data_IF_721056258114
#
_entry.id   IF_721056258114
#
_cell.length_a   1.000
_cell.length_b   1.000
_cell.length_c   1.000
_cell.angle_alpha   90.00
_cell.angle_beta   90.00
_cell.angle_gamma   90.00
#
_symmetry.space_group_name_H-M   'P 1'
#
loop_
_entity.id
_entity.type
_entity.pdbx_description
1 polymer ?
#
# COMPACT_ATOMS: atom_id res chain seq x y z
N UNK A 1 -17.50 -65.90 77.23
CA UNK A 1 -17.30 -64.15 77.82
C UNK A 1 -17.26 -63.52 76.35
N UNK A 2 -18.27 -63.15 75.74
CA UNK A 2 -18.20 -62.16 74.86
C UNK A 2 -17.62 -60.92 74.84
N UNK A 3 -16.86 -59.92 74.53
CA UNK A 3 -16.33 -58.73 74.93
C UNK A 3 -17.30 -57.85 73.96
N UNK A 4 -18.24 -57.25 74.44
CA UNK A 4 -18.96 -55.87 73.71
C UNK A 4 -18.21 -54.91 73.21
N UNK A 5 -17.69 -54.61 71.96
CA UNK A 5 -17.20 -53.50 71.60
C UNK A 5 -17.80 -52.21 71.73
N UNK A 6 -17.35 -51.51 72.18
CA UNK A 6 -18.03 -49.79 72.95
C UNK A 6 -18.05 -49.03 71.58
N UNK A 7 -18.84 -48.28 71.38
CA UNK A 7 -18.84 -47.21 70.17
C UNK A 7 -17.54 -46.69 69.50
N UNK A 8 -16.92 -46.69 68.59
CA UNK A 8 -16.51 -45.89 68.32
C UNK A 8 -16.90 -44.63 68.45
N UNK A 9 -15.81 -43.84 69.09
CA UNK A 9 -16.26 -42.00 68.87
C UNK A 9 -15.52 -41.43 67.55
N UNK A 10 -16.55 -41.03 66.66
CA UNK A 10 -16.95 -40.28 65.44
C UNK A 10 -16.24 -38.95 66.26
N UNK A 11 -14.54 -39.14 65.56
CA UNK A 11 -13.64 -37.50 65.55
C UNK A 11 -14.70 -36.57 64.90
N UNK A 12 -15.47 -35.58 65.55
CA UNK A 12 -15.81 -34.11 64.89
C UNK A 12 -14.72 -33.62 64.16
N UNK A 13 -15.12 -33.49 62.76
CA UNK A 13 -14.67 -32.66 61.42
C UNK A 13 -14.19 -31.60 61.87
N UNK A 14 -13.11 -30.78 62.59
CA UNK A 14 -13.68 -29.52 62.97
C UNK A 14 -14.03 -28.41 61.61
N UNK A 15 -15.61 -28.09 62.07
CA UNK A 15 -16.12 -26.92 61.56
C UNK A 15 -15.71 -25.69 61.09
N UNK A 16 -14.35 -25.65 61.32
CA UNK A 16 -13.44 -24.32 60.57
C UNK A 16 -13.18 -24.20 59.09
N UNK A 17 -12.83 -25.40 58.70
CA UNK A 17 -12.99 -25.69 57.27
C UNK A 17 -13.34 -24.63 55.97
N UNK A 18 -14.68 -24.14 56.42
CA UNK A 18 -15.90 -23.57 55.52
C UNK A 18 -15.30 -22.21 55.83
N UNK A 19 -14.79 -21.44 56.46
CA UNK A 19 -13.99 -20.06 56.37
C UNK A 19 -13.16 -19.61 56.24
N UNK A 20 -12.01 -20.82 55.64
CA UNK A 20 -10.47 -21.11 55.24
C UNK A 20 -11.15 -20.88 53.64
N UNK A 21 -11.95 -21.81 53.41
CA UNK A 21 -12.45 -21.73 51.97
C UNK A 21 -12.68 -20.83 51.12
N UNK A 22 -13.83 -19.79 52.26
CA UNK A 22 -14.73 -18.54 51.53
C UNK A 22 -13.51 -17.48 51.59
N UNK A 23 -12.80 -17.27 52.55
CA UNK A 23 -11.60 -16.14 52.47
C UNK A 23 -10.42 -16.86 51.46
N UNK A 24 -10.43 -18.11 50.95
CA UNK A 24 -9.70 -18.36 49.82
C UNK A 24 -9.74 -18.26 48.82
N UNK A 25 -11.01 -18.08 48.53
CA UNK A 25 -11.67 -17.82 47.16
C UNK A 25 -11.87 -16.44 46.99
N UNK A 26 -12.45 -15.59 48.16
CA UNK A 26 -12.12 -13.75 48.31
C UNK A 26 -10.94 -13.54 47.83
N UNK A 27 -9.80 -14.05 48.25
CA UNK A 27 -8.46 -13.62 47.92
C UNK A 27 -8.10 -14.23 46.34
N UNK A 28 -8.39 -15.08 46.10
CA UNK A 28 -8.35 -15.39 44.35
C UNK A 28 -9.27 -14.57 43.54
N UNK A 29 -10.16 -14.28 44.10
CA UNK A 29 -10.59 -13.20 43.18
C UNK A 29 -10.28 -11.59 43.15
N UNK A 30 -10.32 -11.32 44.43
CA UNK A 30 -9.24 -10.43 44.49
C UNK A 30 -7.90 -9.99 43.56
N UNK A 31 -7.11 -11.38 43.37
CA UNK A 31 -6.10 -10.72 43.15
C UNK A 31 -6.56 -11.22 41.27
N UNK A 32 -7.45 -11.97 41.37
CA UNK A 32 -7.56 -11.64 39.90
C UNK A 32 -8.24 -10.40 39.17
N UNK A 33 -9.16 -9.70 39.98
CA UNK A 33 -9.80 -8.40 39.87
C UNK A 33 -8.57 -7.67 39.61
N UNK A 34 -6.99 -7.40 40.38
CA UNK A 34 -6.45 -7.09 40.68
C UNK A 34 -5.15 -7.05 39.50
N UNK A 35 -5.21 -7.88 38.60
CA UNK A 35 -4.18 -8.28 37.95
C UNK A 35 -5.10 -7.44 36.72
N UNK A 36 -6.45 -8.04 36.35
CA UNK A 36 -7.12 -7.40 35.51
C UNK A 36 -7.07 -5.98 35.56
N UNK A 37 -7.43 -5.52 36.37
CA UNK A 37 -7.00 -3.59 36.49
C UNK A 37 -5.80 -3.58 36.07
N UNK A 38 -4.89 -4.62 36.50
CA UNK A 38 -3.14 -3.71 36.27
C UNK A 38 -3.35 -3.69 34.38
N UNK A 39 -3.84 -4.82 34.09
CA UNK A 39 -3.75 -4.60 32.47
C UNK A 39 -4.43 -3.92 31.87
N UNK A 40 -5.49 -3.62 32.27
CA UNK A 40 -6.06 -2.01 31.72
C UNK A 40 -5.44 -0.61 32.04
N UNK A 41 -4.44 -0.73 33.33
CA UNK A 41 -4.31 0.09 33.52
C UNK A 41 -3.28 0.35 32.18
N UNK A 42 -2.21 -0.34 32.17
CA UNK A 42 -1.28 -0.63 31.26
C UNK A 42 -1.52 -0.10 29.55
N UNK A 43 -3.25 -0.91 29.69
CA UNK A 43 -3.28 -0.85 28.36
C UNK A 43 -3.89 0.88 27.98
N UNK A 44 -4.87 1.68 29.47
CA UNK A 44 -4.86 2.92 28.73
C UNK A 44 -3.70 3.77 29.26
N UNK A 45 -2.02 3.66 29.52
CA UNK A 45 -1.11 4.61 29.33
C UNK A 45 -0.93 4.47 27.82
N UNK A 46 -0.37 3.00 27.59
CA UNK A 46 -0.28 2.91 26.11
C UNK A 46 -0.92 3.56 25.43
N UNK A 47 -2.12 3.46 25.05
CA UNK A 47 -3.30 4.81 24.46
C UNK A 47 -2.91 5.36 24.62
N UNK A 48 -2.93 6.30 25.80
CA UNK A 48 -2.48 7.81 26.31
C UNK A 48 -0.90 8.17 25.35
N UNK A 49 -0.44 7.14 25.87
CA UNK A 49 1.21 7.71 25.01
C UNK A 49 1.14 7.79 23.80
N UNK A 50 0.42 6.75 23.19
CA UNK A 50 -0.21 6.82 21.38
C UNK A 50 -0.64 7.77 21.18
N UNK A 51 -1.93 8.24 21.97
CA UNK A 51 -2.95 9.69 21.52
C UNK A 51 -1.13 10.83 21.77
N UNK A 52 -0.77 11.20 22.41
CA UNK A 52 0.22 12.07 22.90
C UNK A 52 1.10 11.82 21.35
N UNK A 53 1.53 10.81 20.91
CA UNK A 53 2.14 10.54 20.15
C UNK A 53 1.84 11.47 18.83
N UNK A 54 0.72 10.71 18.58
CA UNK A 54 0.04 11.12 17.58
C UNK A 54 -0.36 12.91 17.07
N UNK A 55 -1.11 13.61 18.37
CA UNK A 55 -1.04 14.84 18.40
C UNK A 55 0.20 15.52 18.40
N UNK A 56 1.88 15.14 18.97
CA UNK A 56 3.19 16.24 18.71
C UNK A 56 3.53 15.72 17.68
N UNK A 57 2.88 15.00 16.42
CA UNK A 57 3.22 15.14 15.33
C UNK A 57 2.95 16.50 14.61
N UNK A 58 3.74 17.33 14.10
CA UNK A 58 3.45 18.51 13.48
C UNK A 58 2.52 18.37 12.26
N UNK A 59 1.22 19.75 12.35
CA UNK A 59 0.73 19.44 11.06
C UNK A 59 1.55 19.64 9.72
N UNK A 60 1.46 18.65 9.11
CA UNK A 60 1.72 19.08 7.56
C UNK A 60 0.99 20.22 6.81
N UNK A 61 1.98 21.18 6.72
CA UNK A 61 0.78 23.01 6.34
C UNK A 61 1.17 22.27 4.67
N UNK A 62 0.12 22.25 4.21
CA UNK A 62 0.07 22.39 2.75
C UNK A 62 -0.40 23.76 2.10
N UNK A 63 0.49 24.26 1.94
CA UNK A 63 0.33 25.87 1.16
C UNK A 63 -0.25 25.91 -0.31
N UNK A 64 -1.22 25.85 -0.38
CA UNK A 64 -1.61 26.33 -1.66
C UNK A 64 -1.31 27.69 -2.52
N UNK A 65 -0.72 27.96 -3.34
CA UNK A 65 -1.04 28.92 -4.15
C UNK A 65 -1.51 29.79 -4.91
N UNK A 66 -1.45 30.57 -5.25
CA UNK A 66 -2.55 31.37 -6.13
C UNK A 66 -2.97 31.03 -7.38
N UNK A 67 -2.30 30.07 -8.02
CA UNK A 67 -2.34 29.19 -9.26
C UNK A 67 -3.19 27.74 -8.71
N UNK A 68 -3.38 27.25 -7.34
CA UNK A 68 -4.10 26.16 -6.90
C UNK A 68 -3.23 24.83 -6.35
N UNK A 69 -1.55 24.96 -6.71
CA UNK A 69 -0.81 24.21 -6.71
C UNK A 69 -0.32 23.84 -5.11
N UNK A 70 -0.86 22.79 -5.06
CA UNK A 70 -0.80 22.59 -2.97
C UNK A 70 0.67 21.96 -3.27
N UNK A 71 1.52 22.94 -2.73
CA UNK A 71 2.93 22.23 -2.11
C UNK A 71 2.99 22.20 -1.01
N UNK A 72 3.28 20.81 0.04
CA UNK A 72 3.86 20.41 0.92
C UNK A 72 5.29 21.04 1.65
N UNK A 73 5.29 22.12 2.41
CA UNK A 73 6.35 22.79 3.43
C UNK A 73 6.73 22.27 4.13
N UNK A 74 7.30 20.45 3.80
CA UNK A 74 8.76 20.35 4.84
C UNK A 74 9.39 20.73 5.45
N UNK A 75 9.36 20.15 6.63
CA UNK A 75 10.74 21.09 7.60
C UNK A 75 11.99 20.43 7.33
N UNK A 76 12.89 21.34 6.55
CA UNK A 76 14.60 21.23 6.87
C UNK A 76 14.90 20.56 8.09
N UNK A 77 16.27 19.84 8.47
CA UNK A 77 16.45 19.24 9.06
C UNK A 77 17.24 20.58 9.84
N UNK A 78 16.94 21.17 11.42
CA UNK A 78 17.93 22.14 12.30
C UNK A 78 19.21 21.72 12.22
N UNK A 79 19.78 22.36 10.91
CA UNK A 79 22.08 22.29 11.12
C UNK A 79 22.20 22.97 9.86
N UNK A 80 21.67 23.11 9.03
CA UNK A 80 22.22 24.31 7.76
C UNK A 80 21.44 25.50 7.71
N UNK A 81 21.99 26.24 8.41
CA UNK A 81 22.38 28.19 8.00
C UNK A 81 21.89 28.32 6.66
N UNK A 82 20.70 28.75 6.48
CA UNK A 82 20.23 29.19 5.07
C UNK A 82 21.73 29.62 3.94
N UNK A 83 21.76 29.80 2.99
CA UNK A 83 22.89 30.27 2.76
C UNK A 83 21.88 31.16 1.79
N UNK A 84 21.93 32.43 2.04
CA UNK A 84 21.03 33.48 1.07
C UNK A 84 20.84 33.45 -0.47
N UNK A 85 20.67 32.64 -1.13
CA UNK A 85 20.28 32.54 -2.36
C UNK A 85 19.54 33.79 -2.94
N UNK A 86 20.58 34.23 -3.91
CA UNK A 86 19.70 35.32 -4.72
C UNK A 86 18.55 34.70 -5.35
N UNK A 87 17.99 36.35 -5.89
CA UNK A 87 16.28 35.42 -6.16
C UNK A 87 16.10 34.73 -7.59
N UNK A 88 17.48 34.68 -8.34
CA UNK A 88 17.81 33.88 -9.29
C UNK A 88 17.57 32.28 -9.53
N UNK A 89 18.18 31.87 -7.78
CA UNK A 89 18.56 30.57 -7.63
C UNK A 89 17.37 29.52 -7.12
N UNK A 90 16.58 30.30 -6.72
CA UNK A 90 15.64 29.49 -6.15
C UNK A 90 14.42 28.57 -6.95
N UNK A 91 14.80 28.76 -8.11
CA UNK A 91 14.14 27.99 -9.19
C UNK A 91 14.75 26.55 -9.98
N UNK A 92 16.13 26.57 -9.19
CA UNK A 92 16.73 25.57 -10.16
C UNK A 92 17.77 24.50 -9.20
N UNK A 93 17.59 24.39 -7.98
CA UNK A 93 18.36 23.41 -6.86
C UNK A 93 17.55 22.83 -5.84
N UNK A 94 16.64 22.79 -6.23
CA UNK A 94 15.59 21.78 -5.13
C UNK A 94 16.01 20.10 -5.64
N UNK A 95 16.60 19.20 -5.11
CA UNK A 95 16.64 18.09 -4.92
C UNK A 95 14.91 17.19 -5.47
N UNK A 96 14.60 16.36 -6.04
CA UNK A 96 12.92 16.03 -5.99
C UNK A 96 12.82 15.12 -4.82
N UNK A 97 11.57 15.24 -4.49
CA UNK A 97 11.57 14.36 -3.37
C UNK A 97 10.93 13.04 -3.55
N UNK A 98 10.75 12.60 -2.74
CA UNK A 98 10.32 10.92 -2.73
C UNK A 98 8.65 10.95 -3.23
N UNK A 99 8.27 12.46 -2.47
CA UNK A 99 6.44 12.36 -2.68
C UNK A 99 6.33 13.00 -4.44
N UNK A 100 7.29 13.75 -4.99
CA UNK A 100 7.39 14.09 -6.39
C UNK A 100 7.39 12.54 -7.17
N UNK A 101 8.31 12.05 -6.97
CA UNK A 101 9.02 10.98 -7.35
C UNK A 101 7.57 9.25 -7.64
N UNK A 102 6.61 9.43 -6.08
CA UNK A 102 5.94 8.59 -6.19
C UNK A 102 4.64 9.07 -6.97
N UNK A 103 4.75 10.45 -6.88
CA UNK A 103 3.25 11.46 -7.82
C UNK A 103 3.74 11.18 -9.16
N UNK A 104 5.05 11.33 -9.91
CA UNK A 104 4.99 10.78 -11.05
C UNK A 104 5.09 9.08 -11.48
N UNK A 105 5.12 8.72 -10.54
CA UNK A 105 4.50 7.01 -10.80
C UNK A 105 3.59 7.01 -10.95
N UNK A 106 2.59 8.03 -10.10
CA UNK A 106 1.15 7.36 -10.40
C UNK A 106 1.16 8.07 -11.76
N UNK A 107 0.87 9.56 -12.02
CA UNK A 107 0.53 9.86 -13.12
C UNK A 107 0.99 8.91 -14.29
N UNK A 108 2.35 8.56 -14.52
CA UNK A 108 2.45 7.76 -15.70
C UNK A 108 1.83 6.39 -15.50
N UNK A 109 1.62 5.39 -14.67
CA UNK A 109 1.23 4.53 -14.42
C UNK A 109 -0.64 4.70 -15.24
N UNK A 110 -0.99 5.85 -14.27
CA UNK A 110 -2.14 6.02 -14.63
C UNK A 110 -2.50 6.53 -16.10
N UNK A 111 -1.87 7.19 -16.67
CA UNK A 111 -2.01 7.32 -18.55
C UNK A 111 -2.03 6.27 -19.22
N UNK A 112 -0.58 5.00 -18.55
CA UNK A 112 -0.16 4.14 -19.37
C UNK A 112 -0.94 3.03 -19.35
N UNK A 113 -1.47 2.37 -18.32
CA UNK A 113 -2.61 1.59 -18.32
C UNK A 113 -3.93 1.77 -17.82
N UNK A 114 -4.15 3.37 -17.87
CA UNK A 114 -5.63 3.33 -18.04
C UNK A 114 -5.95 3.85 -18.88
N UNK A 115 -7.10 3.70 -20.38
CA UNK A 115 -7.11 4.07 -21.53
C UNK A 115 -8.41 3.66 -21.76
N UNK A 116 -9.10 4.23 -22.64
CA UNK A 116 -10.28 4.03 -23.32
C UNK A 116 -10.04 4.43 -24.95
N UNK A 117 -10.66 3.62 -25.97
CA UNK A 117 -11.02 3.75 -27.64
C UNK A 117 -10.79 5.11 -27.71
N UNK A 118 -11.60 6.54 -27.18
CA UNK A 118 -11.16 8.03 -27.22
C UNK A 118 -9.87 8.58 -26.52
N UNK A 119 -9.31 7.50 -25.60
CA UNK A 119 -8.54 8.61 -25.14
C UNK A 119 -7.19 8.15 -25.04
N UNK A 120 -7.24 6.77 -25.44
CA UNK A 120 -6.29 5.88 -25.67
C UNK A 120 -4.56 6.48 -26.38
N UNK A 121 -4.52 7.34 -27.55
CA UNK A 121 -3.84 8.12 -27.87
C UNK A 121 -3.42 9.64 -27.62
N UNK A 122 -3.81 9.80 -26.90
CA UNK A 122 -3.83 11.07 -25.92
C UNK A 122 -2.90 10.35 -24.39
N UNK A 123 -3.20 9.54 -24.01
CA UNK A 123 -3.07 8.52 -22.65
C UNK A 123 -1.44 8.36 -23.08
N UNK A 124 -1.46 7.61 -24.32
CA UNK A 124 -0.01 6.75 -24.24
C UNK A 124 0.76 8.44 -25.15
N UNK A 125 0.50 9.12 -25.67
CA UNK A 125 1.46 10.39 -25.43
C UNK A 125 1.95 11.14 -24.31
N UNK A 126 0.78 11.35 -23.78
CA UNK A 126 0.84 12.12 -22.23
C UNK A 126 2.13 11.09 -21.25
N UNK A 127 2.04 9.52 -21.44
CA UNK A 127 2.81 8.37 -21.05
C UNK A 127 4.78 8.47 -21.30
N UNK A 128 4.37 8.49 -22.85
CA UNK A 128 5.72 8.43 -23.91
C UNK A 128 6.42 9.68 -23.73
N UNK A 129 5.84 10.89 -22.99
CA UNK A 129 6.69 12.40 -22.12
C UNK A 129 7.23 11.85 -21.30
N UNK A 130 6.65 11.41 -20.35
CA UNK A 130 7.19 11.33 -18.84
C UNK A 130 8.28 9.81 -18.72
N UNK A 131 8.76 9.54 -20.18
CA UNK A 131 9.70 8.53 -20.37
C UNK A 131 10.81 9.17 -20.85
N UNK A 132 11.99 8.64 -20.42
CA UNK A 132 13.53 9.13 -20.89
C UNK A 132 13.74 8.72 -22.64
N UNK A 133 14.02 9.10 -23.25
CA UNK A 133 14.22 8.54 -24.57
C UNK A 133 14.47 7.40 -25.01
N UNK A 134 15.23 6.64 -24.75
CA UNK A 134 15.30 4.99 -24.36
C UNK A 134 14.14 4.56 -24.16
N UNK A 135 13.61 4.68 -23.50
CA UNK A 135 12.58 3.75 -23.21
C UNK A 135 11.44 3.83 -23.92
N UNK A 136 11.57 5.37 -24.20
CA UNK A 136 10.35 5.71 -25.11
C UNK A 136 10.57 4.93 -26.34
N UNK A 137 11.66 4.98 -27.05
CA UNK A 137 11.83 4.54 -28.68
C UNK A 137 11.63 2.69 -28.16
N UNK A 138 11.78 2.04 -26.86
CA UNK A 138 11.11 1.15 -27.03
C UNK A 138 9.90 0.88 -27.00
N UNK A 139 9.00 1.65 -25.95
CA UNK A 139 7.52 1.44 -25.43
C UNK A 139 6.82 1.75 -27.52
N UNK A 140 7.40 2.99 -28.08
CA UNK A 140 6.54 3.43 -29.16
C UNK A 140 6.84 2.17 -30.27
N UNK A 141 7.94 1.34 -30.86
CA UNK A 141 8.37 0.07 -31.19
C UNK A 141 6.84 -0.95 -30.84
N UNK A 142 6.91 -1.51 -29.45
CA UNK A 142 6.20 -2.36 -29.09
C UNK A 142 4.55 -2.01 -29.37
N UNK A 143 4.04 -0.62 -28.87
CA UNK A 143 3.14 -0.21 -29.19
C UNK A 143 2.51 -0.16 -31.05
N UNK A 144 3.33 -0.08 -31.80
CA UNK A 144 3.51 -0.21 -33.19
C UNK A 144 3.37 -1.75 -33.70
N UNK A 145 3.94 -2.21 -33.26
CA UNK A 145 4.41 -3.72 -33.68
C UNK A 145 3.79 -4.72 -33.21
N UNK A 146 3.15 -4.47 -31.94
CA UNK A 146 1.96 -5.30 -31.71
C UNK A 146 0.54 -4.88 -31.88
N UNK A 147 0.43 -3.24 -32.49
CA UNK A 147 -0.64 -2.56 -32.44
C UNK A 147 -2.01 -2.55 -32.29
N UNK A 148 -1.15 -1.73 -30.37
CA UNK A 148 -1.76 -2.19 -29.25
C UNK A 148 -2.98 -1.21 -29.34
N UNK A 149 -2.94 0.04 -30.49
CA UNK A 149 -4.17 1.27 -30.37
C UNK A 149 -4.57 1.41 -31.38
N UNK A 150 -4.63 0.22 -32.67
CA UNK A 150 -5.59 -0.30 -33.29
C UNK A 150 -6.49 -1.30 -32.94
N UNK A 151 -6.26 -2.05 -32.12
CA UNK A 151 -6.72 -3.46 -31.20
C UNK A 151 -7.74 -2.74 -30.19
N UNK A 152 -7.05 -1.92 -29.31
CA UNK A 152 -8.31 -1.04 -28.66
C UNK A 152 -8.94 -0.30 -29.15
N UNK A 153 -9.04 0.28 -30.49
CA UNK A 153 -10.20 0.82 -31.15
C UNK A 153 -11.12 0.16 -31.65
N UNK A 154 -10.67 -1.02 -32.05
CA UNK A 154 -11.50 -2.21 -33.22
C UNK A 154 -12.07 -2.99 -31.89
N UNK A 155 -11.55 -3.24 -31.08
CA UNK A 155 -12.18 -4.04 -30.17
C UNK A 155 -12.94 -3.48 -28.67
N UNK A 156 -12.76 -1.89 -28.90
CA UNK A 156 -13.49 -0.96 -28.13
C UNK A 156 -13.36 -1.70 -26.34
N UNK A 157 -11.71 -1.78 -26.45
CA UNK A 157 -11.36 -2.09 -25.06
C UNK A 157 -10.94 -0.46 -24.02
N UNK A 158 -11.78 -0.98 -22.69
CA UNK A 158 -11.54 0.05 -22.00
C UNK A 158 -10.90 -0.58 -20.74
N UNK A 159 -9.72 0.29 -20.20
CA UNK A 159 -8.97 -0.34 -19.34
C UNK A 159 -8.82 1.00 -18.04
N UNK A 160 -9.19 0.38 -17.04
CA UNK A 160 -9.39 1.13 -15.37
C UNK A 160 -8.28 0.65 -14.99
N UNK A 161 -7.06 1.45 -14.06
CA UNK A 161 -5.94 0.99 -12.91
C UNK A 161 -6.03 1.24 -11.87
N UNK A 162 -5.95 0.66 -10.73
CA UNK A 162 -6.05 1.31 -9.37
C UNK A 162 -5.02 1.06 -9.01
N UNK A 163 -4.28 1.89 -8.59
CA UNK A 163 -3.11 1.72 -7.25
C UNK A 163 -3.63 1.40 -6.22
N UNK A 164 -3.19 0.31 -5.15
CA UNK A 164 -3.16 -0.61 -4.44
C UNK A 164 -2.26 0.22 -3.50
N UNK A 165 -1.05 0.24 -4.00
CA UNK A 165 0.33 0.47 -2.55
C UNK A 165 1.49 0.64 -3.76
N UNK A 166 2.34 1.90 -2.98
CA UNK A 166 3.57 2.18 -4.16
C UNK A 166 4.40 1.99 -2.48
N UNK A 167 5.75 1.51 -3.35
CA UNK A 167 6.72 1.12 -2.27
C UNK A 167 7.58 1.37 -2.74
N UNK A 168 8.76 2.67 -1.82
CA UNK A 168 9.89 2.73 -2.10
C UNK A 168 11.11 1.48 -2.27
N UNK A 169 11.58 1.28 -3.29
CA UNK A 169 12.82 -0.24 -3.11
C UNK A 169 14.14 0.68 -2.12
N UNK A 170 14.31 -0.38 -0.93
CA UNK A 170 15.57 0.06 -0.59
C UNK A 170 16.49 -0.39 -1.24
N UNK A 171 17.85 0.81 -1.13
CA UNK A 171 18.64 0.55 -1.50
C UNK A 171 19.14 0.87 -2.85
N UNK A 172 17.51 1.34 -3.75
CA UNK A 172 17.98 1.54 -5.28
C UNK A 172 17.31 3.04 -5.01
N UNK A 173 18.29 4.25 -5.06
CA UNK A 173 17.45 5.37 -5.90
C UNK A 173 16.24 5.76 -6.82
N UNK A 174 14.79 6.09 -6.28
CA UNK A 174 14.15 6.33 -7.61
C UNK A 174 13.82 4.92 -7.68
N UNK A 175 13.98 3.77 -7.18
CA UNK A 175 13.38 2.70 -7.77
C UNK A 175 11.50 2.45 -6.74
N UNK A 176 10.53 2.25 -7.55
CA UNK A 176 9.38 2.04 -6.92
C UNK A 176 8.83 0.58 -7.27
N UNK A 177 7.78 0.23 -6.68
CA UNK A 177 7.11 -1.49 -6.81
C UNK A 177 6.33 -0.96 -6.49
N UNK A 178 5.05 -0.77 -7.50
CA UNK A 178 3.55 -0.97 -7.14
C UNK A 178 2.89 -2.14 -7.39
N UNK A 179 2.15 -2.13 -6.27
CA UNK A 179 1.11 -3.22 -6.94
C UNK A 179 -0.17 -2.60 -7.15
N UNK A 180 -1.07 -2.85 -7.81
CA UNK A 180 -2.25 -2.50 -9.15
C UNK A 180 -3.00 -3.92 -9.33
N UNK A 181 -4.44 -3.08 -9.90
CA UNK A 181 -5.75 -3.76 -10.45
C UNK A 181 -6.17 -3.26 -11.52
N UNK A 182 -5.60 -3.62 -12.83
CA UNK A 182 -6.27 -3.62 -13.96
C UNK A 182 -7.68 -3.95 -14.01
N UNK A 183 -8.53 -3.65 -14.50
CA UNK A 183 -9.55 -3.86 -14.64
C UNK A 183 -9.83 -3.31 -16.83
N UNK A 184 -9.97 -4.49 -17.41
CA UNK A 184 -10.49 -4.66 -18.95
C UNK A 184 -11.33 -4.64 -19.10
N UNK A 185 -12.45 -4.16 -19.73
CA UNK A 185 -13.80 -4.08 -20.22
C UNK A 185 -13.31 -4.51 -21.89
N UNK A 186 -13.87 -5.33 -22.46
CA UNK A 186 -13.77 -5.68 -24.07
C UNK A 186 -15.22 -6.25 -24.60
N UNK A 187 -15.75 -5.95 -26.06
CA UNK A 187 -16.42 -6.94 -26.29
C UNK A 187 -16.20 -7.74 -27.46
N UNK A 188 -16.87 -9.05 -26.97
CA UNK A 188 -16.27 -10.05 -27.81
C UNK A 188 -17.35 -11.03 -28.13
N UNK A 189 -17.76 -11.14 -29.21
CA UNK A 189 -19.07 -12.07 -30.24
C UNK A 189 -20.25 -11.45 -29.49
N UNK A 190 -20.53 -10.14 -29.05
CA UNK A 190 -21.72 -9.42 -29.08
C UNK A 190 -21.82 -9.61 -27.12
N UNK A 191 -20.48 -9.49 -26.67
CA UNK A 191 -20.87 -10.26 -25.69
C UNK A 191 -19.73 -9.19 -24.79
N UNK A 192 -20.18 -8.79 -23.42
CA UNK A 192 -19.50 -8.08 -22.30
C UNK A 192 -18.52 -8.60 -21.39
N UNK A 193 -16.67 -8.89 -21.28
CA UNK A 193 -15.89 -9.90 -21.14
C UNK A 193 -15.34 -8.72 -20.04
N UNK A 194 -14.92 -8.61 -19.08
CA UNK A 194 -14.43 -8.22 -18.25
C UNK A 194 -13.24 -9.15 -16.82
N UNK A 195 -11.75 -8.37 -17.52
CA UNK A 195 -11.45 -9.07 -16.97
C UNK A 195 -10.18 -8.41 -15.70
N UNK A 196 -9.68 -8.79 -14.71
CA UNK A 196 -9.32 -8.35 -13.15
C UNK A 196 -7.47 -8.70 -13.53
N UNK A 197 -6.87 -7.94 -13.58
CA UNK A 197 -5.38 -8.46 -13.63
C UNK A 197 -5.04 -7.88 -12.74
N UNK A 198 -4.58 -8.67 -11.56
CA UNK A 198 -3.20 -7.96 -10.61
C UNK A 198 -2.05 -8.31 -10.91
N UNK A 199 -1.77 -7.10 -10.52
CA UNK A 199 0.18 -6.97 -11.55
C UNK A 199 0.84 -6.22 -10.42
N UNK A 200 1.72 -6.66 -10.75
CA UNK A 200 3.39 -6.05 -9.86
C UNK A 200 4.04 -5.10 -11.15
N UNK A 201 4.12 -4.01 -10.60
CA UNK A 201 4.63 -3.11 -11.79
C UNK A 201 5.68 -2.28 -10.89
N UNK A 202 7.34 -2.29 -11.45
CA UNK A 202 8.13 -1.98 -11.27
C UNK A 202 8.96 -0.82 -12.30
N UNK A 203 8.98 0.44 -11.51
CA UNK A 203 9.15 1.86 -12.08
C UNK A 203 10.56 2.40 -11.65
N UNK A 204 11.26 2.56 -12.58
CA UNK A 204 12.58 3.62 -11.88
C UNK A 204 12.35 4.52 -12.60
N UNK A 205 12.69 5.68 -11.72
CA UNK A 205 13.08 7.00 -11.77
C UNK A 205 14.68 7.59 -12.20
N UNK A 206 14.75 8.63 -13.31
CA UNK A 206 16.11 9.14 -13.48
C UNK A 206 15.69 10.89 -13.08
N UNK A 207 16.87 11.22 -12.53
CA UNK A 207 16.76 12.80 -12.28
C UNK A 207 17.12 13.50 -13.80
N UNK A 208 16.74 14.35 -13.95
CA UNK A 208 16.99 15.66 -14.88
C UNK A 208 16.42 17.07 -14.92
N UNK A 209 16.72 18.05 -15.98
CA UNK A 209 17.00 19.38 -15.33
C UNK A 209 15.44 19.94 -15.63
N UNK A 210 15.01 20.21 -14.18
CA UNK A 210 13.22 20.64 -14.37
C UNK A 210 13.13 21.78 -15.52
N UNK A 211 12.10 21.33 -15.89
CA UNK A 211 11.77 22.72 -17.08
C UNK A 211 10.00 22.77 -16.97
N UNK A 212 9.68 23.66 -17.98
CA UNK A 212 8.19 23.86 -17.62
C UNK A 212 7.27 22.60 -18.13
N UNK A 213 8.00 21.37 -18.86
CA UNK A 213 7.36 20.59 -19.38
C UNK A 213 7.51 19.57 -18.19
N UNK A 214 8.60 19.57 -17.80
CA UNK A 214 9.13 18.75 -16.63
C UNK A 214 9.25 19.23 -15.18
N UNK A 215 8.48 19.79 -14.62
CA UNK A 215 8.56 20.38 -13.12
C UNK A 215 9.06 19.57 -12.16
N UNK A 216 8.82 18.47 -11.82
CA UNK A 216 9.39 17.44 -11.21
C UNK A 216 10.94 17.25 -11.32
N UNK A 217 11.46 17.50 -12.48
CA UNK A 217 12.86 16.97 -12.70
C UNK A 217 12.90 15.16 -12.71
N UNK A 218 12.14 14.31 -13.10
CA UNK A 218 11.80 13.01 -13.14
C UNK A 218 11.17 12.74 -14.19
N UNK A 219 12.00 11.70 -15.12
CA UNK A 219 11.88 10.73 -16.00
C UNK A 219 11.99 9.83 -15.19
N UNK A 220 10.82 8.60 -16.17
CA UNK A 220 10.62 7.13 -16.52
C UNK A 220 11.93 6.23 -16.93
N UNK A 221 12.54 5.86 -16.33
CA UNK A 221 14.03 5.19 -17.30
C UNK A 221 14.02 3.68 -17.58
N UNK A 222 13.18 2.96 -16.69
CA UNK A 222 12.89 1.65 -16.58
C UNK A 222 11.32 1.42 -16.39
N UNK A 223 10.94 0.39 -17.10
CA UNK A 223 9.15 0.08 -16.99
C UNK A 223 9.18 -1.28 -16.91
N UNK A 224 8.64 -1.87 -15.80
CA UNK A 224 8.66 -3.43 -16.32
C UNK A 224 7.53 -3.78 -15.41
N UNK A 225 5.98 -4.77 -16.17
CA UNK A 225 5.20 -5.25 -15.68
C UNK A 225 5.26 -7.00 -15.29
N UNK A 226 4.44 -7.22 -14.06
CA UNK A 226 4.92 -8.72 -14.09
C UNK A 226 2.99 -8.65 -13.40
N UNK A 227 2.61 -9.74 -14.05
CA UNK A 227 1.23 -9.87 -13.83
C UNK A 227 1.11 -11.19 -12.71
N UNK A 228 0.24 -10.86 -11.87
CA UNK A 228 -0.08 -12.05 -11.15
C UNK A 228 -1.18 -12.62 -11.05
N UNK A 229 -1.25 -13.80 -11.32
CA UNK A 229 -2.39 -14.62 -11.93
C UNK A 229 -3.67 -14.26 -11.70
N UNK A 230 -4.05 -13.53 -12.83
CA UNK A 230 -5.80 -13.26 -12.74
C UNK A 230 -6.93 -14.78 -12.15
N UNK A 231 -7.69 -14.63 -11.67
CA UNK A 231 -8.80 -15.14 -11.42
C UNK A 231 -9.29 -16.51 -12.21
N UNK A 232 -9.03 -15.76 -13.49
CA UNK A 232 -9.93 -16.40 -14.87
C UNK A 232 -8.57 -17.63 -15.09
N UNK A 233 -7.56 -17.15 -14.96
CA UNK A 233 -6.29 -17.97 -15.44
C UNK A 233 -6.06 -19.35 -14.74
N UNK A 234 -6.23 -18.86 -13.45
CA UNK A 234 -6.34 -19.63 -12.07
C UNK A 234 -7.55 -20.63 -12.26
N UNK A 235 -8.43 -20.48 -13.11
CA UNK A 235 -10.12 -21.25 -13.11
C UNK A 235 -9.67 -21.99 -13.86
N UNK A 236 -8.63 -21.37 -15.49
CA UNK A 236 -8.70 -22.29 -16.56
C UNK A 236 -7.19 -23.59 -16.44
N UNK A 237 -6.47 -22.99 -15.29
CA UNK A 237 -5.35 -23.83 -14.94
C UNK A 237 -6.02 -24.94 -14.32
N UNK A 238 -6.14 -25.25 -13.44
CA UNK A 238 -7.52 -25.87 -12.51
C UNK A 238 -8.19 -26.82 -13.55
N UNK A 239 -9.29 -25.93 -14.18
CA UNK A 239 -10.14 -26.93 -14.94
C UNK A 239 -9.12 -28.05 -16.09
N UNK A 240 -8.29 -27.44 -16.62
CA UNK A 240 -7.24 -27.93 -17.09
C UNK A 240 -6.24 -29.59 -16.94
N UNK A 241 -6.08 -29.35 -14.99
CA UNK A 241 -5.36 -29.64 -14.06
C UNK A 241 -6.75 -31.44 -13.86
N UNK A 242 -7.76 -31.09 -14.13
CA UNK A 242 -9.12 -32.27 -13.72
C UNK A 242 -9.12 -32.64 -14.56
N UNK A 243 -9.49 -32.14 -16.23
CA UNK A 243 -9.46 -32.90 -17.38
C UNK A 243 -8.00 -34.03 -17.81
N UNK A 244 -7.18 -33.49 -16.74
CA UNK A 244 -5.66 -34.35 -17.60
C UNK A 244 -5.80 -35.52 -16.71
N UNK A 245 -6.69 -35.49 -15.19
CA UNK A 245 -6.46 -36.80 -14.11
C UNK A 245 -7.86 -37.84 -14.49
N UNK A 246 -8.64 -37.02 -15.72
CA UNK A 246 -9.42 -38.19 -16.23
C UNK A 246 -9.34 -39.05 -17.45
N UNK A 247 -8.43 -38.80 -17.91
CA UNK A 247 -7.88 -39.90 -19.37
C UNK A 247 -6.64 -40.57 -18.67
#
# INVERSE_FOLDING_TARGET
>A
MKRIAGPQQLSEVPRYTKYYEYDGMLRAYANRSMLLAMIFAVLAMTSLGFAIYVRSQPPTVIRVDQDGNATVVGRTPRGSLPKQAGPEDVALGVDPTDLEGKAVVRQFLGRYLAYTPDTVNRNFAEALNLMTANLRVLAMNKLRDDDIVGKIIEDHIIADFEIRSIEHMKGTPWTYVIFGVKEVHRVKGGREVTDQIVGRYNVRLVETARSEVNPSGLLVAEYGEQQMVGDHEAGLLQQSALDKDRR
#
